data_IF_539124048086
#
_entry.id   IF_539124048086
#
_cell.length_a   1.000
_cell.length_b   1.000
_cell.length_c   1.000
_cell.angle_alpha   90.00
_cell.angle_beta   90.00
_cell.angle_gamma   90.00
#
_symmetry.space_group_name_H-M   'P 1'
#
loop_
_entity.id
_entity.type
_entity.pdbx_description
1 polymer ?
#
# COMPACT_ATOMS: atom_id res chain seq x y z
N UNK A 1 68.36 31.47 14.15
CA UNK A 1 67.77 32.74 15.04
C UNK A 1 66.87 33.43 14.43
N UNK A 2 65.53 34.07 15.42
CA UNK A 2 64.63 34.30 15.61
C UNK A 2 64.22 35.49 15.48
N UNK A 3 64.31 36.77 14.69
CA UNK A 3 64.63 37.99 15.11
C UNK A 3 64.34 38.42 16.34
N UNK A 4 64.52 39.30 16.88
CA UNK A 4 64.45 39.56 18.60
C UNK A 4 62.81 40.46 18.58
N UNK A 5 62.21 40.91 17.46
CA UNK A 5 60.92 41.58 17.46
C UNK A 5 60.02 40.59 17.51
N UNK A 6 59.90 39.04 16.79
CA UNK A 6 59.23 38.20 16.96
C UNK A 6 59.23 37.39 17.68
N UNK A 7 58.06 37.12 18.58
CA UNK A 7 58.04 36.54 19.90
C UNK A 7 57.23 35.40 19.44
N UNK A 8 57.48 34.52 19.29
CA UNK A 8 56.96 33.04 19.27
C UNK A 8 56.65 32.70 20.54
N UNK A 9 55.21 32.46 20.89
CA UNK A 9 54.33 31.99 22.10
C UNK A 9 53.30 30.62 21.42
N UNK A 10 53.56 29.82 22.22
CA UNK A 10 52.99 28.42 22.19
C UNK A 10 51.66 28.42 22.40
N UNK A 11 50.89 28.27 21.61
CA UNK A 11 49.36 28.60 22.06
C UNK A 11 48.86 26.65 22.01
N UNK A 12 48.97 26.26 22.86
CA UNK A 12 47.88 25.07 23.05
C UNK A 12 46.16 25.50 22.90
N UNK A 13 45.87 24.82 21.73
CA UNK A 13 44.05 24.66 21.18
C UNK A 13 43.95 23.19 22.14
N UNK A 14 42.91 23.25 22.51
CA UNK A 14 42.35 21.71 23.12
C UNK A 14 41.16 21.80 22.15
N UNK A 15 41.19 20.91 20.71
CA UNK A 15 39.77 20.77 20.23
C UNK A 15 39.35 19.39 21.20
N UNK A 16 37.92 19.61 21.79
CA UNK A 16 37.20 18.56 22.37
C UNK A 16 36.60 17.81 21.63
N UNK A 17 36.61 18.05 20.49
CA UNK A 17 35.85 17.30 19.60
C UNK A 17 36.40 16.03 19.11
N UNK A 18 38.05 16.06 19.20
CA UNK A 18 38.60 15.01 18.77
C UNK A 18 38.77 13.78 19.97
N UNK A 19 38.40 14.60 21.37
CA UNK A 19 38.46 13.75 22.09
C UNK A 19 36.91 12.90 22.59
N UNK A 20 36.37 13.19 22.05
CA UNK A 20 34.98 13.26 23.01
C UNK A 20 34.15 12.59 21.18
N UNK A 21 33.97 10.86 21.34
CA UNK A 21 33.42 10.49 20.49
C UNK A 21 31.98 9.85 20.97
N UNK A 22 31.43 10.36 20.14
CA UNK A 22 30.14 9.34 20.15
C UNK A 22 29.35 8.27 19.30
N UNK A 23 29.34 7.55 20.12
CA UNK A 23 28.88 6.74 18.89
C UNK A 23 26.84 5.96 19.25
N UNK A 24 26.31 5.67 17.93
CA UNK A 24 25.29 5.54 18.45
C UNK A 24 25.52 3.80 18.13
N UNK A 25 24.52 2.57 18.97
CA UNK A 25 24.67 1.57 19.50
C UNK A 25 22.88 0.81 19.29
N UNK A 26 22.52 -0.31 18.94
CA UNK A 26 20.98 -0.86 18.54
C UNK A 26 20.88 -1.66 20.43
N UNK A 27 20.67 -1.17 21.12
CA UNK A 27 20.63 -2.32 22.37
C UNK A 27 19.48 -3.45 22.57
N UNK A 28 18.91 -3.84 21.05
CA UNK A 28 18.91 -5.53 20.73
C UNK A 28 19.85 -6.34 20.46
N UNK A 29 21.16 -5.60 20.25
CA UNK A 29 22.36 -6.06 19.63
C UNK A 29 23.15 -6.44 20.73
N UNK A 30 23.43 -8.17 20.87
CA UNK A 30 24.30 -8.40 21.84
C UNK A 30 25.63 -8.02 21.56
N UNK A 31 25.79 -8.03 20.06
CA UNK A 31 27.59 -7.84 19.70
C UNK A 31 27.62 -6.94 19.40
N UNK A 32 27.01 -5.24 20.25
CA UNK A 32 26.85 -3.81 20.76
C UNK A 32 28.06 -3.20 18.87
N UNK A 33 27.45 -3.65 17.96
CA UNK A 33 27.47 -3.42 16.94
C UNK A 33 26.90 -1.75 16.57
N UNK A 34 28.28 -0.86 16.35
CA UNK A 34 28.44 0.57 16.02
C UNK A 34 27.22 0.57 14.90
N UNK A 35 26.35 2.51 14.95
CA UNK A 35 25.56 2.42 14.13
C UNK A 35 26.44 2.82 12.73
N UNK A 36 28.22 2.80 12.46
CA UNK A 36 28.78 3.09 11.50
C UNK A 36 28.87 1.60 10.66
N UNK A 37 29.06 1.17 11.68
CA UNK A 37 29.39 -0.88 10.57
C UNK A 37 28.10 -1.57 10.44
N UNK A 38 26.87 -0.38 10.39
CA UNK A 38 25.55 -0.68 9.73
C UNK A 38 25.52 -0.68 8.29
N UNK A 39 24.44 -1.54 7.38
CA UNK A 39 24.17 -0.78 6.25
C UNK A 39 23.54 0.32 5.91
N UNK A 40 23.71 1.26 4.86
CA UNK A 40 23.41 2.41 4.73
C UNK A 40 21.82 2.93 4.83
N UNK A 41 20.69 1.88 4.50
CA UNK A 41 19.27 1.96 4.73
C UNK A 41 19.20 1.98 6.92
N UNK A 42 19.57 0.97 6.93
CA UNK A 42 19.32 1.26 8.92
C UNK A 42 20.25 2.80 8.93
N UNK A 43 21.33 2.88 8.80
CA UNK A 43 21.93 4.09 9.24
C UNK A 43 21.09 5.45 8.76
N UNK A 44 20.34 5.56 7.50
CA UNK A 44 19.46 6.45 7.25
C UNK A 44 18.40 6.62 8.05
N UNK A 45 17.65 5.28 7.81
CA UNK A 45 16.13 5.18 8.56
C UNK A 45 16.84 6.12 10.32
N UNK A 46 17.50 5.79 11.12
CA UNK A 46 18.24 5.82 12.38
C UNK A 46 18.28 7.54 12.35
N UNK A 47 19.24 8.07 11.66
CA UNK A 47 19.24 9.42 11.30
C UNK A 47 17.65 10.23 11.24
N UNK A 48 16.89 9.53 10.11
CA UNK A 48 15.74 10.00 10.25
C UNK A 48 14.70 10.23 11.59
N UNK A 49 14.32 9.14 11.93
CA UNK A 49 13.98 8.84 13.26
C UNK A 49 14.61 9.84 14.29
N UNK A 50 15.76 10.16 14.15
CA UNK A 50 16.46 11.20 15.49
C UNK A 50 15.93 12.56 14.77
N UNK A 51 16.09 13.15 13.62
CA UNK A 51 15.41 14.40 12.94
C UNK A 51 13.99 14.61 13.19
N UNK A 52 13.26 13.00 13.15
CA UNK A 52 11.45 13.24 13.72
C UNK A 52 11.63 13.73 15.53
N UNK A 53 12.36 12.99 15.87
CA UNK A 53 12.28 13.08 17.81
C UNK A 53 12.60 14.32 17.54
N UNK A 54 13.45 15.17 17.57
CA UNK A 54 13.94 16.82 17.31
C UNK A 54 13.19 17.50 16.99
N UNK A 55 12.18 17.05 15.68
CA UNK A 55 11.25 17.87 15.38
C UNK A 55 10.32 18.24 16.52
N UNK A 56 9.84 16.58 16.96
CA UNK A 56 8.56 16.98 18.06
C UNK A 56 8.97 17.37 19.33
N UNK A 57 10.24 17.27 19.90
CA UNK A 57 10.24 18.16 20.77
C UNK A 57 10.73 19.33 20.47
N UNK A 58 10.56 20.19 19.55
CA UNK A 58 10.56 21.33 18.88
C UNK A 58 12.09 21.85 19.15
N UNK A 59 13.05 21.28 19.23
CA UNK A 59 14.88 21.69 19.44
C UNK A 59 15.04 22.54 18.15
N UNK A 60 13.86 22.75 16.75
CA UNK A 60 14.57 23.59 15.94
C UNK A 60 13.76 24.93 16.15
N UNK A 61 14.16 26.07 15.31
CA UNK A 61 13.70 27.13 15.01
C UNK A 61 11.98 27.27 14.01
N UNK A 62 11.32 27.67 14.28
CA UNK A 62 9.98 27.11 13.45
C UNK A 62 10.27 27.54 11.82
N UNK A 63 11.34 28.56 11.56
CA UNK A 63 11.80 28.74 10.05
C UNK A 63 12.91 27.72 9.55
N UNK A 64 12.90 26.87 10.02
CA UNK A 64 14.07 25.77 9.29
C UNK A 64 13.17 24.81 8.34
N UNK A 65 13.90 24.96 7.18
CA UNK A 65 13.90 23.90 5.96
C UNK A 65 15.08 22.89 6.21
N UNK A 66 14.12 21.67 6.05
CA UNK A 66 15.18 20.11 5.42
C UNK A 66 15.21 19.97 4.37
N UNK A 67 16.52 19.83 4.02
CA UNK A 67 16.80 19.23 2.30
C UNK A 67 17.22 18.10 2.49
N UNK A 68 16.53 17.09 2.04
CA UNK A 68 16.93 15.76 2.01
C UNK A 68 17.37 15.33 0.48
N UNK A 69 18.49 14.41 -0.13
CA UNK A 69 18.80 14.33 -1.07
C UNK A 69 18.39 12.67 -1.22
N UNK A 70 17.74 12.26 -2.09
CA UNK A 70 17.38 10.73 -2.31
C UNK A 70 17.48 9.83 -1.03
N UNK A 71 16.76 10.04 0.03
CA UNK A 71 16.61 9.69 1.73
C UNK A 71 16.36 8.16 1.36
N UNK A 72 15.63 7.48 0.52
CA UNK A 72 15.10 6.00 0.44
C UNK A 72 16.47 5.45 -0.34
N UNK A 73 17.51 6.12 -1.01
CA UNK A 73 18.61 4.97 -1.53
C UNK A 73 18.69 4.12 -0.48
N UNK A 74 19.06 2.85 -0.86
CA UNK A 74 19.43 1.93 -0.65
C UNK A 74 18.27 0.76 0.29
N UNK A 75 16.91 1.84 0.78
CA UNK A 75 16.01 1.68 1.21
C UNK A 75 15.37 0.21 0.59
N UNK A 76 14.58 -0.68 1.63
CA UNK A 76 13.65 -1.76 0.55
C UNK A 76 12.38 -0.99 0.24
N UNK A 77 11.45 -1.02 -0.39
CA UNK A 77 10.12 -0.39 -0.91
C UNK A 77 8.89 0.12 0.83
N UNK A 78 9.22 -1.00 1.40
CA UNK A 78 8.68 -1.24 2.81
C UNK A 78 9.01 0.27 3.69
N UNK A 79 10.43 -0.07 3.43
CA UNK A 79 11.35 0.92 4.52
C UNK A 79 10.84 2.20 3.79
N UNK A 80 10.93 2.62 2.59
CA UNK A 80 10.45 3.72 2.38
C UNK A 80 9.58 4.63 2.32
N UNK A 81 8.19 3.88 2.49
CA UNK A 81 6.95 3.90 2.84
C UNK A 81 6.98 4.67 4.43
N UNK A 82 7.98 3.43 5.49
CA UNK A 82 7.82 3.91 7.05
C UNK A 82 9.10 5.72 6.83
N UNK A 83 9.95 6.15 6.17
CA UNK A 83 10.49 7.24 5.91
C UNK A 83 9.57 7.78 5.16
N UNK A 84 8.87 8.11 4.71
CA UNK A 84 7.22 8.96 4.06
C UNK A 84 7.10 9.35 5.01
N UNK A 85 6.06 8.58 5.99
CA UNK A 85 5.71 8.81 7.26
C UNK A 85 6.36 10.06 8.25
N UNK A 86 7.65 9.33 8.06
CA UNK A 86 8.48 10.70 9.28
C UNK A 86 8.75 11.71 9.02
N UNK A 87 9.09 11.83 7.70
CA UNK A 87 8.85 13.04 6.77
C UNK A 87 7.69 13.65 6.97
N UNK A 88 6.21 13.39 6.73
CA UNK A 88 5.31 13.77 6.81
C UNK A 88 5.12 14.19 8.33
N UNK A 89 5.59 13.87 8.98
CA UNK A 89 5.61 13.66 11.26
C UNK A 89 6.29 14.93 10.81
N UNK A 90 7.58 15.41 10.41
CA UNK A 90 8.20 16.42 10.51
C UNK A 90 7.42 17.68 10.05
N UNK A 91 7.03 17.81 8.76
CA UNK A 91 5.95 18.54 7.82
C UNK A 91 4.54 18.81 8.58
N UNK A 92 4.25 18.31 10.00
CA UNK A 92 3.17 17.92 10.79
C UNK A 92 3.86 18.91 12.17
N UNK A 93 4.62 18.68 12.44
CA UNK A 93 5.21 19.91 13.77
C UNK A 93 5.83 20.72 12.58
N UNK A 94 5.36 21.08 11.77
CA UNK A 94 5.51 22.89 11.39
C UNK A 94 6.67 23.11 10.59
N UNK A 95 7.82 21.80 9.91
CA UNK A 95 8.98 22.20 9.15
C UNK A 95 8.31 22.01 8.05
N UNK A 96 9.12 23.32 6.90
CA UNK A 96 9.49 22.67 5.90
C UNK A 96 10.54 21.81 5.24
N UNK A 97 10.12 20.64 4.71
CA UNK A 97 10.95 19.58 3.97
C UNK A 97 10.80 19.30 2.70
N UNK A 98 11.91 19.55 1.86
CA UNK A 98 12.40 19.34 0.53
C UNK A 98 13.31 18.28 0.37
N UNK A 99 12.49 17.22 -0.77
CA UNK A 99 13.26 15.90 -1.01
C UNK A 99 13.18 15.95 -2.30
N UNK A 100 14.41 15.18 -3.18
CA UNK A 100 15.07 15.04 -4.06
C UNK A 100 14.68 13.66 -4.05
N UNK A 101 14.07 12.57 -4.97
CA UNK A 101 13.62 11.53 -5.27
C UNK A 101 13.83 11.13 -6.87
N UNK A 102 13.71 9.95 -6.94
CA UNK A 102 13.91 9.03 -8.08
C UNK A 102 13.03 7.88 -7.80
N UNK A 103 12.46 7.85 -6.42
CA UNK A 103 11.50 6.82 -6.29
C UNK A 103 10.11 6.58 -6.71
N UNK A 104 9.73 5.89 -7.04
CA UNK A 104 8.12 5.91 -7.39
C UNK A 104 7.66 5.39 -6.33
N UNK A 105 7.86 5.08 -5.24
CA UNK A 105 6.94 4.64 -3.64
C UNK A 105 7.02 5.57 -3.02
N UNK A 106 8.33 6.96 -3.53
CA UNK A 106 7.95 8.29 -2.35
C UNK A 106 6.96 9.29 -3.69
N UNK A 107 7.11 9.22 -4.82
CA UNK A 107 6.22 10.17 -5.71
C UNK A 107 5.04 9.70 -5.22
N UNK A 108 4.47 8.41 -5.30
CA UNK A 108 3.32 7.35 -5.03
C UNK A 108 2.39 7.85 -3.86
N UNK A 109 3.26 8.54 -3.04
CA UNK A 109 2.45 8.37 -1.55
C UNK A 109 2.57 10.04 -1.73
N UNK A 110 3.30 10.98 -1.90
CA UNK A 110 3.11 12.32 -2.80
C UNK A 110 2.01 13.11 -3.24
N UNK A 111 1.29 14.01 -2.30
CA UNK A 111 -0.03 14.75 -3.64
C UNK A 111 0.57 15.10 -4.38
N UNK A 112 -0.31 15.86 -5.90
CA UNK A 112 0.60 16.32 -7.07
C UNK A 112 0.98 17.82 -6.38
N UNK A 113 0.01 18.55 -5.63
CA UNK A 113 0.59 19.52 -5.43
C UNK A 113 2.15 19.89 -4.61
N UNK A 114 2.48 18.65 -3.93
CA UNK A 114 4.15 18.82 -3.39
C UNK A 114 4.62 18.32 -4.22
N UNK A 115 4.61 17.94 -5.86
CA UNK A 115 5.64 17.57 -7.06
C UNK A 115 6.17 18.80 -7.70
N UNK A 116 7.20 18.48 -7.28
CA UNK A 116 8.08 19.61 -8.55
C UNK A 116 9.30 18.87 -9.48
N UNK A 117 8.53 18.76 -10.49
CA UNK A 117 9.09 18.04 -11.58
C UNK A 117 9.63 18.93 -12.52
N UNK A 118 11.62 18.59 -12.64
CA UNK A 118 12.06 19.25 -13.13
C UNK A 118 12.90 18.39 -14.02
N UNK A 119 13.09 18.72 -15.33
CA UNK A 119 13.67 18.11 -16.52
C UNK A 119 14.50 19.08 -16.95
N UNK A 120 15.67 18.13 -17.69
CA UNK A 120 16.81 18.91 -18.70
C UNK A 120 16.61 18.64 -20.25
N UNK A 121 16.04 19.69 -20.75
CA UNK A 121 15.55 19.35 -22.39
C UNK A 121 16.95 20.41 -22.53
N UNK A 122 17.50 20.04 -23.98
CA UNK A 122 18.93 21.01 -24.43
C UNK A 122 20.12 21.55 -23.97
N UNK A 123 19.89 20.86 -22.62
CA UNK A 123 21.23 21.63 -21.43
C UNK A 123 20.37 22.94 -20.51
N UNK A 124 19.29 23.29 -20.93
CA UNK A 124 18.13 24.00 -20.62
C UNK A 124 17.13 23.31 -19.20
N UNK A 125 16.95 23.98 -18.09
CA UNK A 125 15.79 23.09 -16.59
C UNK A 125 14.58 23.71 -17.38
N UNK A 126 13.70 23.13 -16.75
CA UNK A 126 12.20 23.29 -17.25
C UNK A 126 11.62 22.83 -15.69
N UNK A 127 11.39 23.42 -14.84
CA UNK A 127 10.45 23.36 -13.34
C UNK A 127 8.64 23.48 -13.38
N UNK A 128 8.07 22.36 -13.56
CA UNK A 128 6.96 21.99 -13.62
C UNK A 128 5.81 22.11 -12.18
N UNK A 129 4.68 22.18 -12.12
CA UNK A 129 4.20 21.89 -10.84
C UNK A 129 2.44 21.93 -11.28
N UNK A 130 1.58 21.16 -10.36
CA UNK A 130 0.42 20.97 -10.08
C UNK A 130 0.18 20.22 -11.89
N UNK A 131 -0.66 21.33 -11.92
CA UNK A 131 -1.52 21.06 -13.90
C UNK A 131 -0.63 20.35 -15.14
N UNK A 132 0.57 21.40 -14.80
CA UNK A 132 1.18 21.33 -16.02
C UNK A 132 2.23 20.65 -15.80
N UNK A 133 2.09 19.17 -15.30
CA UNK A 133 2.69 17.70 -15.00
C UNK A 133 1.96 16.31 -15.41
N UNK A 134 2.46 16.60 -16.75
CA UNK A 134 1.37 14.70 -17.10
C UNK A 134 2.17 13.33 -16.08
N UNK A 135 1.49 12.47 -15.78
CA UNK A 135 1.82 11.49 -15.33
C UNK A 135 2.66 10.69 -15.88
N UNK A 136 2.31 10.87 -17.29
CA UNK A 136 3.20 9.78 -18.39
C UNK A 136 4.42 10.53 -17.93
N UNK A 137 4.74 11.53 -17.93
CA UNK A 137 5.79 11.91 -17.99
C UNK A 137 6.93 11.65 -16.60
N UNK A 138 6.05 11.94 -15.57
CA UNK A 138 6.74 10.96 -14.37
C UNK A 138 7.47 9.51 -14.24
N UNK A 139 6.25 9.15 -14.62
CA UNK A 139 6.48 7.73 -15.34
C UNK A 139 7.76 7.63 -15.91
N UNK A 140 7.80 8.11 -17.47
CA UNK A 140 8.84 7.96 -17.98
C UNK A 140 10.37 8.70 -17.34
N UNK A 141 10.61 9.34 -16.66
CA UNK A 141 11.56 9.84 -16.07
C UNK A 141 11.64 9.10 -14.66
N UNK A 142 10.71 8.39 -14.20
CA UNK A 142 11.26 6.95 -13.24
C UNK A 142 12.30 5.93 -14.05
N UNK A 143 12.38 6.36 -14.76
CA UNK A 143 12.81 5.06 -15.19
C UNK A 143 11.44 4.01 -16.01
N UNK A 144 10.30 3.73 -15.43
CA UNK A 144 9.27 3.05 -15.78
C UNK A 144 9.38 2.94 -17.14
N UNK A 145 10.27 2.54 -17.93
CA UNK A 145 10.36 2.35 -19.04
C UNK A 145 8.74 1.78 -19.38
N UNK A 146 8.50 2.18 -20.71
CA UNK A 146 7.67 2.26 -21.91
C UNK A 146 7.65 0.58 -22.04
N UNK A 147 8.03 -0.93 -21.35
CA UNK A 147 7.86 -1.67 -22.36
C UNK A 147 6.97 -1.98 -22.85
N UNK A 148 7.31 -1.43 -24.09
CA UNK A 148 6.14 -1.91 -25.31
C UNK A 148 5.36 -2.87 -24.32
N UNK A 149 5.28 -3.84 -23.66
CA UNK A 149 4.59 -5.28 -23.15
C UNK A 149 3.67 -4.43 -22.21
N UNK A 150 4.15 -3.88 -21.36
CA UNK A 150 3.07 -2.87 -20.51
C UNK A 150 1.91 -1.91 -21.04
N UNK A 151 2.70 -1.15 -22.24
CA UNK A 151 1.46 -0.82 -22.75
C UNK A 151 0.71 -1.12 -23.49
N UNK A 152 1.15 -2.37 -24.02
CA UNK A 152 0.33 -3.08 -25.15
C UNK A 152 -0.78 -3.94 -23.65
N UNK A 153 -0.17 -4.65 -22.49
CA UNK A 153 -1.21 -4.89 -21.82
C UNK A 153 -2.08 -3.87 -20.98
N UNK A 154 -1.77 -2.17 -20.96
CA UNK A 154 -2.57 -1.51 -20.94
C UNK A 154 -3.48 -1.24 -21.70
N UNK A 155 -3.49 -1.42 -22.83
CA UNK A 155 -3.98 -1.55 -23.77
C UNK A 155 -5.36 -2.15 -24.14
N UNK A 156 -4.61 -3.49 -23.36
CA UNK A 156 -5.91 -4.37 -23.25
C UNK A 156 -6.43 -4.20 -22.36
N UNK A 157 -6.29 -3.68 -20.96
CA UNK A 157 -7.15 -3.32 -20.36
C UNK A 157 -8.60 -2.57 -20.43
N UNK A 158 -9.29 -3.32 -20.22
CA UNK A 158 -10.97 -2.44 -20.60
C UNK A 158 -11.46 -1.68 -19.43
N UNK A 159 -11.15 -2.42 -17.77
CA UNK A 159 -11.25 -1.77 -16.81
C UNK A 159 -10.55 -2.34 -15.73
N UNK A 160 -10.96 -1.58 -14.53
CA UNK A 160 -10.08 -2.11 -13.31
C UNK A 160 -11.32 -2.44 -12.07
N UNK A 161 -10.74 -3.22 -11.99
CA UNK A 161 -11.94 -3.95 -10.24
C UNK A 161 -10.79 -4.16 -9.38
N UNK A 162 -10.97 -3.18 -8.28
CA UNK A 162 -10.05 -2.18 -7.57
C UNK A 162 -10.80 -3.40 -6.05
N UNK A 163 -10.02 -4.25 -5.41
CA UNK A 163 -10.40 -4.91 -4.33
C UNK A 163 -9.66 -4.02 -3.10
N UNK A 164 -10.07 -4.95 -2.00
CA UNK A 164 -8.70 -4.24 -0.64
C UNK A 164 -7.81 -4.76 -1.02
N UNK A 165 -7.64 -6.38 -0.61
CA UNK A 165 -6.17 -6.69 -0.55
C UNK A 165 -6.07 -7.97 -1.86
N UNK A 166 -4.87 -8.34 -1.48
CA UNK A 166 -4.28 -9.50 -2.38
C UNK A 166 -5.17 -10.69 -2.06
N UNK A 167 -5.77 -11.13 -0.90
CA UNK A 167 -6.81 -12.28 -0.79
C UNK A 167 -7.86 -12.14 -1.20
N UNK A 168 -8.53 -11.00 -1.71
CA UNK A 168 -9.65 -10.69 -2.57
C UNK A 168 -8.98 -10.97 -3.71
N UNK A 169 -7.97 -10.47 -4.44
CA UNK A 169 -7.51 -10.72 -6.00
C UNK A 169 -7.57 -12.58 -6.00
N UNK A 170 -7.37 -12.69 -5.09
CA UNK A 170 -7.35 -14.44 -4.77
C UNK A 170 -8.92 -15.07 -5.12
N UNK A 171 -9.77 -14.54 -4.14
CA UNK A 171 -11.63 -14.89 -4.18
C UNK A 171 -12.00 -14.48 -5.42
N UNK A 172 -11.58 -13.46 -5.91
CA UNK A 172 -12.52 -12.74 -6.75
C UNK A 172 -12.34 -13.72 -7.98
N UNK A 173 -10.99 -13.40 -8.44
CA UNK A 173 -10.16 -14.44 -9.64
C UNK A 173 -10.74 -15.86 -9.47
N UNK A 174 -10.90 -16.53 -8.56
CA UNK A 174 -11.03 -17.98 -8.67
C UNK A 174 -12.30 -17.99 -8.49
N UNK A 175 -13.47 -16.94 -7.76
CA UNK A 175 -14.87 -17.48 -8.11
C UNK A 175 -15.05 -17.16 -10.05
N UNK A 176 -14.41 -16.26 -10.46
CA UNK A 176 -14.36 -16.01 -12.04
C UNK A 176 -14.57 -17.78 -12.53
N UNK A 177 -12.91 -18.10 -12.50
CA UNK A 177 -13.01 -19.38 -12.99
C UNK A 177 -13.88 -20.94 -13.11
N UNK A 178 -14.24 -20.37 -11.29
CA UNK A 178 -15.51 -21.30 -10.96
C UNK A 178 -16.39 -21.50 -11.41
N UNK A 179 -17.29 -20.06 -11.71
CA UNK A 179 -18.72 -19.61 -12.21
C UNK A 179 -18.50 -19.86 -14.08
N UNK A 180 -17.17 -19.53 -14.70
CA UNK A 180 -17.38 -19.76 -16.08
C UNK A 180 -17.08 -21.77 -16.18
N UNK A 181 -16.73 -22.19 -15.65
CA UNK A 181 -16.38 -23.78 -15.65
C UNK A 181 -17.70 -24.28 -15.57
N UNK A 182 -19.35 -23.97 -14.43
CA UNK A 182 -19.86 -24.12 -14.88
C UNK A 182 -21.29 -23.41 -15.22
N UNK A 183 -20.47 -23.19 -16.60
CA UNK A 183 -21.58 -22.02 -17.66
C UNK A 183 -22.45 -20.98 -17.21
N UNK A 184 -22.09 -20.18 -15.79
CA UNK A 184 -23.34 -18.77 -15.24
C UNK A 184 -22.44 -17.72 -15.87
N UNK A 185 -21.08 -17.74 -16.32
CA UNK A 185 -20.51 -16.73 -17.16
C UNK A 185 -19.59 -17.11 -18.37
N UNK A 186 -19.85 -16.08 -19.11
CA UNK A 186 -19.17 -16.55 -20.69
C UNK A 186 -17.87 -16.21 -20.69
N UNK A 187 -16.90 -15.58 -19.88
CA UNK A 187 -15.88 -14.98 -19.44
C UNK A 187 -15.50 -15.15 -18.07
N UNK A 188 -14.01 -14.53 -17.90
CA UNK A 188 -13.45 -14.56 -16.72
C UNK A 188 -13.14 -12.90 -16.52
N UNK A 189 -12.67 -12.56 -15.41
CA UNK A 189 -12.15 -11.10 -15.24
C UNK A 189 -11.04 -10.90 -16.44
N UNK A 190 -10.15 -11.26 -16.40
CA UNK A 190 -8.77 -11.51 -17.26
C UNK A 190 -8.99 -11.54 -19.14
N UNK A 191 -10.07 -12.46 -19.17
CA UNK A 191 -10.70 -12.09 -20.81
C UNK A 191 -11.43 -11.35 -21.16
N UNK A 192 -12.52 -10.80 -19.82
CA UNK A 192 -13.19 -9.08 -20.12
C UNK A 192 -12.07 -8.24 -20.60
N UNK A 193 -10.91 -8.83 -20.28
CA UNK A 193 -9.84 -7.44 -19.64
C UNK A 193 -10.19 -6.58 -18.74
N UNK A 194 -10.92 -7.04 -17.53
CA UNK A 194 -10.77 -6.14 -16.30
C UNK A 194 -9.29 -6.90 -15.79
N UNK A 195 -8.37 -5.71 -14.94
CA UNK A 195 -7.76 -6.17 -14.53
C UNK A 195 -8.57 -6.17 -12.86
N UNK A 196 -7.97 -7.28 -11.90
CA UNK A 196 -7.97 -6.94 -10.78
C UNK A 196 -6.85 -6.57 -10.09
N UNK A 197 -7.16 -5.80 -9.09
CA UNK A 197 -6.17 -5.01 -8.65
C UNK A 197 -6.21 -4.40 -7.33
N UNK A 198 -5.18 -5.15 -5.88
CA UNK A 198 -5.73 -4.36 -4.25
C UNK A 198 -4.99 -3.08 -4.04
N UNK A 199 -5.98 -2.32 -4.04
CA UNK A 199 -5.39 -1.17 -3.89
C UNK A 199 -4.83 -1.09 -2.25
N UNK A 200 -4.14 -1.95 -1.47
CA UNK A 200 -3.52 -1.87 -0.30
C UNK A 200 -4.30 -1.46 1.17
N UNK A 201 -5.76 -2.09 1.12
CA UNK A 201 -6.69 -1.75 2.49
C UNK A 201 -7.45 -0.07 2.37
N UNK A 202 -8.25 -0.49 2.67
CA UNK A 202 -9.35 0.79 2.86
C UNK A 202 -8.77 2.20 3.12
N UNK A 203 -7.81 2.07 3.85
CA UNK A 203 -6.97 3.65 4.11
C UNK A 203 -6.43 3.90 2.97
N UNK A 204 -5.61 3.22 1.99
CA UNK A 204 -5.24 3.46 0.73
C UNK A 204 -5.86 4.21 -0.01
N UNK A 205 -7.17 3.90 -0.24
CA UNK A 205 -8.20 4.77 -1.08
C UNK A 205 -7.91 6.19 -0.95
N UNK A 206 -7.48 6.87 0.52
CA UNK A 206 -7.55 8.28 0.13
C UNK A 206 -6.37 8.98 -0.40
N UNK A 207 -5.16 7.96 -0.51
CA UNK A 207 -3.88 7.86 -1.51
C UNK A 207 -4.34 7.88 -2.59
N UNK A 208 -5.25 6.88 -3.24
CA UNK A 208 -5.27 6.66 -4.53
C UNK A 208 -6.02 7.72 -5.50
N UNK A 209 -7.26 8.36 -4.24
CA UNK A 209 -8.58 9.45 -4.72
C UNK A 209 -7.36 11.22 -4.77
N UNK A 210 -6.42 11.18 -3.52
CA UNK A 210 -5.72 12.43 -3.78
C UNK A 210 -4.98 12.40 -4.56
N UNK A 211 -4.23 11.43 -4.95
CA UNK A 211 -3.26 11.33 -6.43
C UNK A 211 -4.31 11.63 -7.84
N UNK A 212 -5.51 11.43 -7.69
CA UNK A 212 -6.31 11.20 -8.97
C UNK A 212 -5.82 9.78 -9.65
N UNK A 213 -5.10 8.67 -8.89
CA UNK A 213 -4.78 7.90 -9.91
C UNK A 213 -6.06 6.99 -10.49
N UNK A 214 -6.85 6.66 -9.88
CA UNK A 214 -8.25 6.76 -10.35
C UNK A 214 -9.06 7.29 -11.61
N UNK A 215 -8.82 8.18 -11.41
CA UNK A 215 -9.82 9.80 -12.41
C UNK A 215 -8.56 9.50 -13.45
N UNK A 216 -7.11 9.06 -13.59
CA UNK A 216 -6.02 9.22 -14.40
C UNK A 216 -6.30 7.65 -15.34
N UNK A 217 -6.63 7.10 -14.61
CA UNK A 217 -6.49 5.86 -15.57
C UNK A 217 -7.11 5.41 -16.74
N UNK A 218 -7.90 6.55 -16.79
CA UNK A 218 -8.96 6.85 -18.27
C UNK A 218 -9.60 5.50 -18.38
N UNK A 219 -10.07 4.74 -17.72
CA UNK A 219 -10.56 3.16 -17.52
C UNK A 219 -12.14 3.68 -16.88
N UNK A 220 -12.54 2.49 -17.08
CA UNK A 220 -14.03 2.68 -16.15
C UNK A 220 -13.03 1.58 -14.61
N UNK A 221 -13.77 1.64 -13.64
CA UNK A 221 -13.45 1.54 -12.59
C UNK A 221 -14.74 0.99 -11.72
N UNK A 222 -14.53 -0.14 -10.90
CA UNK A 222 -15.36 -0.82 -9.51
C UNK A 222 -14.80 -0.92 -8.28
N UNK A 223 -14.88 -0.30 -7.09
CA UNK A 223 -14.11 -0.71 -6.15
C UNK A 223 -14.86 -1.53 -5.23
N UNK A 224 -14.95 -2.34 -4.61
CA UNK A 224 -15.14 -3.43 -3.72
C UNK A 224 -14.23 -3.68 -2.60
N UNK A 225 -14.78 -3.67 -0.90
CA UNK A 225 -14.03 -3.54 -0.13
C UNK A 225 -14.89 -4.23 0.81
N UNK A 226 -14.38 -5.40 1.81
CA UNK A 226 -15.08 -5.74 2.72
C UNK A 226 -16.09 -4.95 3.85
N UNK A 227 -17.19 -5.59 3.80
CA UNK A 227 -17.81 -4.26 5.10
C UNK A 227 -17.59 -4.29 6.15
N UNK A 228 -16.85 -5.24 7.17
CA UNK A 228 -16.83 -4.93 8.12
C UNK A 228 -17.74 -4.67 9.70
N UNK A 229 -18.89 -4.97 8.99
CA UNK A 229 -20.05 -5.41 9.83
C UNK A 229 -19.54 -6.06 10.99
N UNK A 230 -19.96 -6.16 12.01
CA UNK A 230 -20.09 -6.94 13.35
C UNK A 230 -21.51 -7.74 13.08
N UNK A 231 -22.55 -7.29 12.63
CA UNK A 231 -24.11 -7.93 12.74
C UNK A 231 -24.98 -7.75 11.50
N UNK A 232 -25.77 -8.20 11.00
CA UNK A 232 -26.51 -7.73 9.67
C UNK A 232 -27.26 -6.10 9.99
N UNK A 233 -27.66 -6.01 10.78
CA UNK A 233 -28.20 -4.28 10.94
C UNK A 233 -27.27 -3.26 11.03
N UNK A 234 -26.00 -3.37 10.96
CA UNK A 234 -25.24 -2.14 10.92
C UNK A 234 -24.71 -1.65 9.77
N UNK A 235 -24.60 -0.24 9.45
CA UNK A 235 -23.93 -0.03 8.75
C UNK A 235 -22.26 -0.15 8.17
N UNK A 236 -21.83 -0.81 6.97
CA UNK A 236 -20.70 -1.02 6.98
C UNK A 236 -19.73 0.31 6.73
N UNK A 237 -18.90 0.09 7.78
CA UNK A 237 -17.87 1.03 8.09
C UNK A 237 -17.29 1.64 6.81
N UNK A 238 -16.85 0.70 5.78
CA UNK A 238 -16.13 1.21 4.19
C UNK A 238 -16.84 1.50 3.22
N UNK A 239 -18.13 0.79 3.43
CA UNK A 239 -19.11 1.69 2.79
C UNK A 239 -19.39 3.63 2.90
N UNK A 240 -19.79 3.57 4.36
CA UNK A 240 -19.34 5.13 5.02
C UNK A 240 -18.88 6.04 4.56
N UNK A 241 -17.15 5.11 4.60
CA UNK A 241 -15.92 5.76 3.91
C UNK A 241 -16.22 6.03 2.31
N UNK A 242 -16.62 5.29 2.11
CA UNK A 242 -16.67 5.49 0.21
C UNK A 242 -17.80 6.76 0.18
N UNK A 243 -18.75 6.53 0.89
CA UNK A 243 -19.60 7.78 0.27
C UNK A 243 -18.88 9.35 0.38
N UNK A 244 -17.76 9.57 1.53
CA UNK A 244 -17.27 10.17 2.48
C UNK A 244 -16.71 10.70 0.94
N UNK A 245 -15.81 9.62 0.22
CA UNK A 245 -14.90 9.99 -0.84
C UNK A 245 -15.42 10.26 -2.19
N UNK A 246 -17.30 10.53 -2.03
CA UNK A 246 -18.03 10.79 -3.07
C UNK A 246 -18.38 9.98 -4.51
N UNK A 247 -17.99 8.21 -3.70
CA UNK A 247 -18.23 7.07 -4.46
C UNK A 247 -19.21 6.72 -4.27
N UNK A 248 -20.01 6.17 -5.56
CA UNK A 248 -21.24 5.61 -5.22
C UNK A 248 -21.80 4.71 -6.14
N UNK A 249 -23.19 3.72 -6.01
CA UNK A 249 -23.68 2.13 -6.23
C UNK A 249 -22.83 1.99 -7.40
N UNK A 250 -22.59 2.75 -8.06
CA UNK A 250 -21.74 2.43 -10.12
C UNK A 250 -21.16 2.22 -10.15
N UNK A 251 -20.06 2.87 -8.68
CA UNK A 251 -18.76 2.66 -9.03
C UNK A 251 -18.38 2.00 -7.95
N UNK A 252 -18.35 1.87 -6.71
CA UNK A 252 -18.27 1.12 -5.34
C UNK A 252 -19.21 -0.02 -5.08
N UNK A 253 -18.74 -0.64 -4.36
CA UNK A 253 -19.66 -1.60 -2.90
C UNK A 253 -18.51 -1.70 -1.81
N UNK A 254 -19.55 -2.93 -0.64
CA UNK A 254 -18.78 -3.92 -0.26
C UNK A 254 -19.41 -5.84 -0.11
N UNK A 255 -18.61 -6.28 0.72
CA UNK A 255 -19.11 -7.38 0.59
C UNK A 255 -20.49 -7.48 1.71
N UNK A 256 -21.51 -8.24 1.02
CA UNK A 256 -22.25 -8.56 2.11
C UNK A 256 -22.35 -9.32 3.41
N UNK A 257 -21.04 -10.09 3.40
CA UNK A 257 -20.26 -10.76 4.98
C UNK A 257 -19.68 -9.45 5.28
N UNK A 258 -19.01 -9.86 6.47
CA UNK A 258 -18.21 -9.15 7.44
C UNK A 258 -17.00 -9.15 6.07
N UNK A 259 -16.24 -9.92 6.08
CA UNK A 259 -14.98 -10.09 4.94
C UNK A 259 -14.86 -11.00 4.04
N UNK A 260 -13.83 -11.27 3.06
CA UNK A 260 -13.41 -12.59 2.52
C UNK A 260 -13.79 -13.87 2.66
N UNK A 261 -12.77 -13.50 3.60
CA UNK A 261 -12.67 -14.67 4.58
C UNK A 261 -14.26 -15.43 4.71
N UNK A 262 -14.97 -15.16 5.44
CA UNK A 262 -16.37 -15.12 5.60
C UNK A 262 -16.96 -16.39 4.54
N UNK A 263 -16.48 -16.25 2.99
CA UNK A 263 -16.69 -16.56 2.07
C UNK A 263 -16.19 -18.06 2.41
N UNK A 264 -15.46 -18.63 2.60
CA UNK A 264 -14.80 -19.77 3.07
C UNK A 264 -15.98 -20.76 3.85
N UNK A 265 -16.80 -21.26 4.26
CA UNK A 265 -17.96 -22.17 4.14
C UNK A 265 -17.20 -23.04 5.69
N UNK A 266 -17.36 -23.23 6.73
CA UNK A 266 -16.79 -24.21 7.94
C UNK A 266 -16.89 -25.58 7.55
N UNK A 267 -17.81 -25.69 6.89
CA UNK A 267 -17.94 -27.46 6.24
C UNK A 267 -16.86 -27.72 5.56
N UNK A 268 -15.91 -26.70 4.84
CA UNK A 268 -14.43 -26.96 3.82
C UNK A 268 -13.72 -27.40 4.87
N UNK A 269 -13.76 -26.88 6.01
CA UNK A 269 -12.55 -27.31 7.05
C UNK A 269 -12.86 -28.93 7.22
N UNK A 270 -13.97 -29.17 8.02
CA UNK A 270 -14.57 -30.75 8.59
C UNK A 270 -14.25 -31.39 7.18
N UNK A 271 -14.58 -31.08 5.82
CA UNK A 271 -14.06 -31.81 5.02
C UNK A 271 -12.19 -32.75 4.31
N UNK A 272 -11.49 -31.47 5.15
CA UNK A 272 -10.08 -32.00 5.00
C UNK A 272 -9.75 -33.04 5.62
N UNK A 273 -8.64 -33.43 5.47
CA UNK A 273 -7.71 -34.47 5.74
C UNK A 273 -6.82 -34.14 6.22
N UNK A 274 -6.50 -34.46 8.01
CA UNK A 274 -7.41 -34.93 8.82
C UNK A 274 -8.46 -33.28 9.00
N UNK A 275 -9.73 -33.73 9.70
CA UNK A 275 -10.63 -32.41 9.58
C UNK A 275 -10.30 -31.79 10.74
N UNK A 276 -11.01 -30.42 10.32
CA UNK A 276 -10.96 -29.17 11.08
C UNK A 276 -12.22 -28.52 12.24
N UNK A 277 -12.67 -28.68 13.09
CA UNK A 277 -13.94 -28.09 13.53
C UNK A 277 -13.96 -26.96 13.98
N UNK A 278 -14.05 -25.96 12.89
CA UNK A 278 -14.46 -24.71 13.34
C UNK A 278 -15.53 -23.90 13.27
N UNK A 279 -16.02 -23.11 13.83
CA UNK A 279 -17.26 -22.31 13.71
C UNK A 279 -17.34 -20.91 13.82
N UNK A 280 -17.89 -20.32 12.81
CA UNK A 280 -18.25 -18.81 12.54
C UNK A 280 -19.62 -18.64 11.50
N UNK A 281 -20.13 -17.13 11.76
CA UNK A 281 -20.93 -16.87 11.12
C UNK A 281 -20.42 -15.59 10.46
N UNK A 282 -21.40 -14.94 9.68
CA UNK A 282 -21.25 -14.09 8.44
C UNK A 282 -20.60 -12.51 8.95
N UNK A 283 -20.73 -12.73 10.19
CA UNK A 283 -20.23 -11.30 10.98
C UNK A 283 -18.74 -11.35 11.78
N UNK A 284 -18.76 -12.93 11.94
CA UNK A 284 -17.32 -13.03 12.51
C UNK A 284 -16.08 -12.78 12.39
N UNK A 285 -14.89 -11.96 12.83
CA UNK A 285 -13.52 -12.19 12.26
C UNK A 285 -13.11 -13.58 12.03
N UNK A 286 -13.65 -13.84 10.85
CA UNK A 286 -12.77 -15.52 10.68
C UNK A 286 -10.98 -15.08 10.85
N UNK A 287 -10.24 -14.06 10.26
CA UNK A 287 -9.18 -14.03 10.10
C UNK A 287 -8.61 -14.08 11.81
N UNK A 288 -8.81 -13.51 12.85
CA UNK A 288 -8.80 -13.81 14.37
C UNK A 288 -8.98 -15.16 14.69
N UNK A 289 -9.82 -15.85 14.31
CA UNK A 289 -10.53 -17.32 14.58
C UNK A 289 -9.59 -18.08 13.96
N UNK A 290 -9.26 -18.10 13.13
CA UNK A 290 -7.91 -18.93 12.18
C UNK A 290 -7.01 -18.93 13.14
N UNK A 291 -6.54 -17.75 13.64
CA UNK A 291 -4.93 -17.11 13.96
C UNK A 291 -5.22 -18.17 15.56
N UNK A 292 -6.26 -17.76 16.38
CA UNK A 292 -6.81 -18.38 17.63
C UNK A 292 -6.80 -19.91 17.35
N UNK A 293 -7.03 -20.39 16.56
CA UNK A 293 -7.60 -22.31 16.62
C UNK A 293 -6.17 -22.63 17.09
N UNK A 294 -6.39 -24.18 17.44
CA UNK A 294 -5.16 -25.09 18.06
C UNK A 294 -4.55 -25.62 16.57
N UNK A 295 -5.17 -25.23 15.44
CA UNK A 295 -4.77 -25.65 14.23
C UNK A 295 -4.42 -24.43 13.11
N UNK A 296 -3.97 -23.50 13.75
CA UNK A 296 -3.96 -22.35 13.54
C UNK A 296 -2.49 -22.38 11.75
N UNK A 297 -1.44 -22.99 12.27
CA UNK A 297 -0.70 -23.51 11.39
C UNK A 297 -1.36 -24.54 10.04
N UNK A 298 -2.56 -25.14 9.71
CA UNK A 298 -3.44 -25.75 9.49
C UNK A 298 -4.10 -25.15 8.56
N UNK A 299 -4.96 -23.84 9.22
CA UNK A 299 -5.53 -23.23 9.11
C UNK A 299 -5.31 -21.88 7.96
N UNK A 300 -3.69 -21.46 8.19
CA UNK A 300 -3.03 -20.92 7.67
C UNK A 300 -3.39 -19.41 8.52
N UNK A 301 -3.91 -19.19 9.70
CA UNK A 301 -3.39 -18.16 10.63
C UNK A 301 -4.87 -17.01 10.21
N UNK A 302 -4.11 -15.67 10.15
CA UNK A 302 -4.93 -14.37 9.31
C UNK A 302 -4.70 -14.74 7.81
N UNK A 303 -3.95 -15.72 7.22
CA UNK A 303 -4.17 -16.13 5.63
C UNK A 303 -4.44 -17.05 5.45
N UNK A 304 -5.41 -17.81 6.09
CA UNK A 304 -6.47 -18.57 5.70
C UNK A 304 -6.97 -18.48 4.20
N UNK A 305 -7.65 -16.83 3.78
CA UNK A 305 -7.98 -16.88 2.15
C UNK A 305 -7.03 -17.24 1.17
N UNK A 306 -5.97 -17.11 1.38
CA UNK A 306 -4.81 -17.45 0.49
C UNK A 306 -4.09 -19.07 0.62
N UNK A 307 -3.99 -19.18 1.85
CA UNK A 307 -4.31 -20.91 1.84
C UNK A 307 -5.62 -22.06 1.16
N UNK A 308 -6.96 -21.37 1.36
CA UNK A 308 -7.70 -22.29 1.44
C UNK A 308 -8.61 -21.93 0.32
N UNK A 309 -8.76 -20.62 -0.13
CA UNK A 309 -10.04 -20.41 -1.25
C UNK A 309 -10.04 -20.78 -3.13
N UNK A 310 -8.73 -21.02 -2.99
CA UNK A 310 -8.32 -21.53 -4.51
C UNK A 310 -8.68 -23.20 -4.21
N UNK A 311 -9.00 -23.35 -3.28
CA UNK A 311 -9.06 -25.06 -3.13
C UNK A 311 -10.65 -25.44 -3.63
N UNK A 312 -11.64 -24.16 -3.38
CA UNK A 312 -13.39 -24.27 -3.20
C UNK A 312 -13.45 -24.48 -3.86
N UNK A 313 -14.31 -25.53 -4.61
CA UNK A 313 -15.37 -25.71 -5.98
C UNK A 313 -16.42 -24.94 -6.08
N UNK A 314 -16.92 -25.00 -6.91
CA UNK A 314 -18.50 -24.49 -7.41
C UNK A 314 -19.44 -23.93 -6.35
N UNK A 315 -19.78 -25.67 -6.05
CA UNK A 315 -20.77 -26.41 -4.49
C UNK A 315 -20.54 -25.23 -3.44
N UNK A 316 -18.94 -24.98 -3.27
CA UNK A 316 -18.26 -24.76 -1.57
C UNK A 316 -18.73 -22.78 -1.78
N UNK A 317 -18.40 -22.48 -3.29
CA UNK A 317 -18.32 -20.96 -3.16
C UNK A 317 -20.23 -20.57 -3.48
N UNK A 318 -20.86 -21.67 -3.98
CA UNK A 318 -22.67 -21.51 -4.06
C UNK A 318 -22.92 -21.40 -2.40
N UNK A 319 -22.67 -22.03 -2.00
CA UNK A 319 -23.52 -21.88 -0.08
C UNK A 319 -23.24 -20.64 0.37
N UNK A 320 -21.64 -19.89 0.30
CA UNK A 320 -21.69 -18.73 0.75
C UNK A 320 -21.95 -17.46 -0.06
N UNK A 321 -22.20 -17.43 -1.48
CA UNK A 321 -22.28 -16.19 -2.29
C UNK A 321 -23.92 -16.24 -2.61
N UNK A 322 -24.45 -17.44 -2.76
CA UNK A 322 -25.99 -17.84 -2.99
C UNK A 322 -26.82 -18.51 -1.51
N UNK A 323 -26.93 -18.00 -0.08
CA UNK A 323 -27.59 -18.97 0.18
C UNK A 323 -28.67 -19.51 0.47
N UNK A 324 -29.65 -18.77 -0.15
CA UNK A 324 -30.55 -18.32 -0.53
C UNK A 324 -31.61 -19.35 -1.93
N UNK A 325 -30.24 -19.65 -2.59
CA UNK A 325 -30.76 -20.66 -4.14
C UNK A 325 -30.78 -19.59 -4.84
N UNK A 326 -31.46 -18.49 -4.81
CA UNK A 326 -32.03 -17.37 -5.39
C UNK A 326 -31.15 -16.02 -5.86
N UNK A 327 -30.34 -15.56 -4.83
CA UNK A 327 -29.76 -14.05 -5.21
C UNK A 327 -28.61 -14.41 -4.96
N UNK A 328 -27.09 -14.36 -6.12
CA UNK A 328 -26.06 -14.85 -5.99
C UNK A 328 -25.01 -13.48 -5.94
N UNK A 329 -24.89 -13.12 -4.89
CA UNK A 329 -23.71 -12.19 -4.47
C UNK A 329 -22.79 -11.86 -5.80
N UNK A 330 -21.86 -13.21 -5.62
CA UNK A 330 -20.90 -13.00 -7.34
C UNK A 330 -21.22 -12.47 -8.37
N UNK A 331 -22.39 -12.92 -8.83
CA UNK A 331 -22.67 -13.13 -10.09
C UNK A 331 -23.33 -11.29 -10.31
N UNK A 332 -24.26 -10.69 -8.97
CA UNK A 332 -24.00 -9.48 -9.02
C UNK A 332 -22.52 -8.63 -9.36
N UNK A 333 -21.81 -8.68 -8.59
CA UNK A 333 -20.20 -7.99 -8.74
C UNK A 333 -20.52 -8.23 -9.71
N UNK A 334 -20.25 -9.46 -10.45
CA UNK A 334 -19.53 -9.85 -11.64
C UNK A 334 -20.26 -8.72 -13.00
N UNK A 335 -21.68 -9.05 -13.04
CA UNK A 335 -22.25 -7.94 -13.79
C UNK A 335 -22.32 -6.92 -14.12
N UNK A 336 -21.98 -6.30 -12.35
CA UNK A 336 -21.78 -4.81 -12.79
C UNK A 336 -20.61 -4.23 -13.11
N UNK A 337 -19.45 -5.38 -12.86
CA UNK A 337 -18.06 -5.08 -13.51
C UNK A 337 -18.23 -5.27 -15.27
N UNK A 338 -18.83 -5.96 -15.69
CA UNK A 338 -19.34 -6.97 -16.75
C UNK A 338 -20.01 -5.48 -17.69
N UNK A 339 -20.70 -4.92 -17.16
CA UNK A 339 -21.65 -3.99 -17.92
C UNK A 339 -20.65 -2.27 -17.70
N UNK A 340 -20.05 -2.39 -16.75
CA UNK A 340 -19.43 -1.25 -16.36
C UNK A 340 -18.43 -1.07 -17.86
N UNK A 341 -17.72 -2.39 -18.14
CA UNK A 341 -16.68 -2.25 -19.21
C UNK A 341 -17.13 -2.27 -20.87
N UNK A 342 -18.89 -2.57 -20.72
CA UNK A 342 -19.50 -2.84 -22.36
C UNK A 342 -19.80 -1.40 -22.83
N UNK A 343 -20.09 -0.13 -21.49
CA UNK A 343 -20.85 1.13 -21.99
C UNK A 343 -19.56 1.88 -22.36
#
# INVERSE_FOLDING_TARGET
>A
MVPEDEQVEAQVEFDWSKLISTSFRCKKDEANIPLTSRGDGFRRITMMSYFEMLAEEKHFGRDMIFGFEEPETFLHPETQQQLYSKLIGMKDNGYQILVTTHSPNIVAESNMDEIIFIQRVDGKYYVRQHDRIEISEIVEELGIKHDSRLLQAFERIRGFFLVEGPDDVIAFTHCAVQYKANGLIDSTFEELGVHVMPIGGCDAIKHWTNLQIINKLDKPFYIMLDSDKTKEVMDSPNLIKLRKLNYNDSNCGVTKKREIESYIHPDYFRNLTPPIEIEYGDWDDVKTICKNHESCIKLGGSKVCAKHFHNLIYEDLRKTFCPDGEHDEFLDIYHKIHNMCEA
#
